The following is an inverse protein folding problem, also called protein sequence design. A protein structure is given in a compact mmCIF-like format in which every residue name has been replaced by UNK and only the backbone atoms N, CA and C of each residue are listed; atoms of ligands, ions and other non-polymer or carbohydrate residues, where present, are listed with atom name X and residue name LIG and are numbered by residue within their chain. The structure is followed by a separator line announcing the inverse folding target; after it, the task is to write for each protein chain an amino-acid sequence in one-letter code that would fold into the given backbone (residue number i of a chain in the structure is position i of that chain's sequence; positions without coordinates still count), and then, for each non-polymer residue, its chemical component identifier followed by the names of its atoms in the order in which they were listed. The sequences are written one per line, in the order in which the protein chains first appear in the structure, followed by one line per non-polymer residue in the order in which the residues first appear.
data_IF_468087421072
#
_entry.id   IF_468087421072
#
_cell.length_a   1.000
_cell.length_b   1.000
_cell.length_c   1.000
_cell.angle_alpha   90.00
_cell.angle_beta   90.00
_cell.angle_gamma   90.00
#
_symmetry.space_group_name_H-M   'P 1'
#
loop_
_entity.id
_entity.type
_entity.pdbx_description
1 polymer ?
#
# COMPACT_ATOMS: atom_id res chain seq x y z
N UNK A 1 17.67 9.69 11.32
CA UNK A 1 18.52 7.97 10.34
C UNK A 1 17.10 7.22 9.87
N UNK A 2 16.46 7.30 8.78
CA UNK A 2 15.56 6.28 8.36
C UNK A 2 15.77 5.00 8.70
N UNK A 3 14.69 4.24 8.90
CA UNK A 3 14.85 2.47 9.71
C UNK A 3 14.96 1.95 8.47
N UNK A 4 14.61 1.78 6.86
CA UNK A 4 14.36 1.29 6.03
C UNK A 4 13.70 2.20 4.72
N UNK A 5 14.13 1.93 4.01
CA UNK A 5 13.44 2.74 2.47
C UNK A 5 11.77 2.64 2.56
N UNK A 6 11.32 1.84 2.42
CA UNK A 6 10.04 1.52 1.92
C UNK A 6 9.65 0.95 3.26
N UNK A 7 8.37 1.18 3.67
CA UNK A 7 7.48 0.88 4.64
C UNK A 7 6.01 0.38 3.67
N UNK A 8 5.68 -0.89 3.91
CA UNK A 8 4.54 -1.30 3.32
C UNK A 8 4.00 -1.64 4.76
N UNK A 9 2.06 -1.38 5.20
CA UNK A 9 1.29 -1.32 5.92
C UNK A 9 0.17 -2.68 5.01
N UNK A 10 0.11 -3.84 5.73
CA UNK A 10 -0.43 -4.85 4.82
C UNK A 10 -2.41 -4.66 5.46
N UNK A 11 -3.02 -4.94 3.87
CA UNK A 11 -4.62 -4.81 4.33
C UNK A 11 -5.36 -5.56 5.91
N UNK A 12 -6.41 -6.04 5.68
CA UNK A 12 -7.03 -6.82 6.96
C UNK A 12 -6.41 -8.08 6.33
N UNK A 13 -5.67 -8.90 7.54
CA UNK A 13 -6.01 -10.20 7.33
C UNK A 13 -7.05 -11.03 7.17
N UNK A 14 -8.35 -10.63 8.17
CA UNK A 14 -9.81 -11.00 8.21
C UNK A 14 -10.19 -10.82 7.00
N UNK A 15 -10.16 -10.03 5.94
CA UNK A 15 -10.83 -9.92 4.92
C UNK A 15 -10.33 -11.11 3.62
N UNK A 16 -11.22 -11.28 2.76
CA UNK A 16 -10.82 -12.10 1.37
C UNK A 16 -10.32 -13.35 1.66
N UNK A 17 -9.58 -13.99 1.14
CA UNK A 17 -8.83 -15.37 1.39
C UNK A 17 -7.46 -15.51 1.45
N UNK A 18 -6.91 -16.14 2.25
CA UNK A 18 -5.27 -15.96 2.42
C UNK A 18 -4.03 -15.90 1.13
N UNK A 19 -4.87 -16.77 0.26
CA UNK A 19 -4.25 -17.14 -1.14
C UNK A 19 -4.16 -15.51 -1.88
N UNK A 20 -5.26 -15.13 -1.75
CA UNK A 20 -5.48 -13.14 -2.21
C UNK A 20 -4.62 -12.57 -1.53
N UNK A 21 -4.62 -12.42 -0.15
CA UNK A 21 -3.22 -11.70 0.10
C UNK A 21 -2.20 -12.07 0.13
N UNK A 22 -1.73 -13.16 -0.22
CA UNK A 22 -0.43 -13.85 -0.42
C UNK A 22 -0.31 -13.11 -2.20
N UNK A 23 -0.71 -13.57 -3.00
CA UNK A 23 -0.73 -12.96 -3.94
C UNK A 23 -0.58 -11.08 -3.89
N UNK A 24 -1.93 -10.78 -3.49
CA UNK A 24 -1.43 -9.10 -3.20
C UNK A 24 0.13 -8.35 -2.68
N UNK A 25 0.26 -9.13 -1.57
CA UNK A 25 1.48 -8.64 -0.46
C UNK A 25 2.54 -8.85 -1.57
N UNK A 26 2.88 -10.17 -2.89
CA UNK A 26 3.82 -10.24 -3.17
C UNK A 26 4.03 -9.23 -4.51
N UNK A 27 2.86 -9.09 -4.72
CA UNK A 27 2.81 -8.17 -6.13
C UNK A 27 3.00 -6.88 -5.66
N UNK A 28 2.67 -6.45 -4.75
CA UNK A 28 3.34 -4.96 -3.95
C UNK A 28 5.03 -5.35 -3.41
N UNK A 29 5.49 -5.90 -2.78
CA UNK A 29 6.93 -6.31 -2.37
C UNK A 29 7.89 -6.23 -3.71
N UNK A 30 6.99 -6.94 -4.55
CA UNK A 30 8.48 -6.92 -6.26
C UNK A 30 8.05 -5.79 -6.70
N UNK A 31 7.65 -4.42 -6.35
CA UNK A 31 6.96 -3.36 -7.25
C UNK A 31 8.33 -2.67 -6.28
N UNK A 32 9.39 -3.03 -4.88
CA UNK A 32 10.10 -2.60 -3.96
C UNK A 32 11.55 -2.77 -4.87
N UNK A 33 11.83 -3.96 -5.69
CA UNK A 33 12.85 -3.95 -6.46
C UNK A 33 13.83 -4.47 -5.24
N UNK A 34 15.33 -3.94 -5.17
CA UNK A 34 16.28 -4.04 -4.39
C UNK A 34 16.57 -3.18 -3.00
N UNK A 35 15.22 -2.29 -2.95
CA UNK A 35 14.69 -1.48 -1.77
C UNK A 35 14.65 -2.01 -0.63
N UNK A 36 15.50 -1.67 0.80
CA UNK A 36 14.92 -2.21 2.00
C UNK A 36 13.66 -1.67 2.50
N UNK A 37 13.04 -3.05 2.83
CA UNK A 37 11.19 -2.26 3.53
C UNK A 37 11.34 -3.14 4.76
N UNK A 38 10.13 -2.44 5.38
CA UNK A 38 9.83 -3.21 6.65
C UNK A 38 8.13 -3.77 6.05
N UNK A 39 7.55 -4.93 6.87
CA UNK A 39 6.15 -4.68 6.84
C UNK A 39 5.53 -4.23 7.97
N UNK A 40 4.63 -4.29 8.07
CA UNK A 40 3.71 -3.59 9.17
C UNK A 40 2.11 -4.32 8.91
N UNK A 41 1.12 -4.87 9.51
CA UNK A 41 0.33 -5.09 10.10
C UNK A 41 -1.13 -4.10 10.52
N UNK A 42 -2.26 -3.96 9.80
CA UNK A 42 -3.03 -3.26 9.94
C UNK A 42 -3.95 -3.76 11.16
N UNK A 43 -3.83 -4.68 12.00
CA UNK A 43 -4.68 -4.77 12.56
C UNK A 43 -3.58 -4.16 14.08
N UNK A 44 -2.13 -3.61 14.09
CA UNK A 44 -1.77 -3.36 15.37
C UNK A 44 -2.42 -2.38 15.80
N UNK A 45 -2.82 -2.25 17.45
CA UNK A 45 -3.11 -1.55 18.74
C UNK A 45 -2.24 -0.43 18.18
N UNK A 46 -3.24 1.08 18.13
CA UNK A 46 -2.69 2.58 17.93
C UNK A 46 -1.82 2.55 19.45
N UNK A 47 -1.95 1.36 20.31
CA UNK A 47 -1.58 2.37 22.30
C UNK A 47 0.01 2.08 21.63
N UNK A 48 0.78 1.08 21.44
CA UNK A 48 2.47 0.86 21.41
C UNK A 48 2.54 0.58 20.20
N UNK A 49 2.28 0.96 18.95
CA UNK A 49 2.68 0.96 17.66
C UNK A 49 3.67 1.89 17.06
N UNK A 50 4.99 2.38 17.19
CA UNK A 50 5.93 3.32 16.32
C UNK A 50 5.98 2.74 15.16
N UNK A 51 5.70 3.66 13.69
CA UNK A 51 5.69 3.32 12.65
C UNK A 51 7.09 3.65 12.17
N UNK A 52 7.93 3.01 12.15
CA UNK A 52 9.12 3.06 11.41
C UNK A 52 9.53 4.09 10.34
N UNK A 53 10.32 4.59 10.36
CA UNK A 53 10.80 5.74 9.49
C UNK A 53 11.27 5.41 7.96
N UNK A 54 10.72 5.84 6.75
CA UNK A 54 11.12 5.71 5.97
C UNK A 54 10.43 6.65 4.78
N UNK A 55 11.12 6.61 3.76
CA UNK A 55 11.14 7.49 2.25
C UNK A 55 9.81 7.73 1.55
N UNK A 56 9.37 6.19 2.15
CA UNK A 56 7.71 6.22 0.97
C UNK A 56 7.31 4.74 2.04
N UNK A 57 5.91 5.38 1.77
CA UNK A 57 4.84 4.55 2.81
C UNK A 57 3.99 3.59 1.77
N UNK A 58 3.34 2.69 1.81
CA UNK A 58 2.55 2.02 0.98
C UNK A 58 1.46 1.35 1.75
N UNK A 59 -0.06 1.68 2.09
CA UNK A 59 -1.03 1.19 2.33
C UNK A 59 -1.57 0.10 1.20
N UNK A 60 -1.93 -1.23 1.38
CA UNK A 60 -3.04 -1.73 0.76
C UNK A 60 -4.68 -1.74 1.60
N UNK A 61 -5.36 -1.12 1.14
CA UNK A 61 -6.77 -1.53 1.90
C UNK A 61 -7.27 -0.60 3.24
N UNK A 62 -7.56 -1.42 4.46
CA UNK A 62 -7.61 -1.16 5.64
C UNK A 62 -5.88 -0.47 5.76
N UNK A 63 -5.02 -0.61 5.45
CA UNK A 63 -3.44 -0.30 5.90
C UNK A 63 -3.04 0.76 5.11
N UNK A 64 -4.02 1.60 3.92
CA UNK A 64 -3.66 2.61 3.55
C UNK A 64 -4.12 3.93 4.54
N UNK A 65 -5.24 3.66 5.56
CA UNK A 65 -5.86 4.70 6.59
C UNK A 65 -4.88 4.98 7.60
N UNK A 66 -3.42 4.38 7.80
CA UNK A 66 -2.39 4.63 8.59
C UNK A 66 -1.70 5.73 7.90
N UNK A 67 -1.67 5.90 6.68
CA UNK A 67 -0.89 7.18 5.79
C UNK A 67 -1.45 8.59 5.81
N UNK A 68 -2.91 8.86 6.45
CA UNK A 68 -3.47 10.09 6.81
C UNK A 68 -2.84 10.73 7.76
N UNK A 69 -1.73 9.73 8.20
CA UNK A 69 -1.05 9.62 9.89
C UNK A 69 0.30 10.63 9.83
N UNK A 70 0.92 10.24 8.28
CA UNK A 70 2.33 10.00 8.59
C UNK A 70 2.43 11.76 7.63
N UNK A 71 3.94 11.99 8.02
CA UNK A 71 4.37 13.53 7.04
C UNK A 71 4.01 13.58 5.46
N UNK A 72 3.13 14.29 5.60
CA UNK A 72 3.18 15.08 4.15
C UNK A 72 4.33 15.02 3.07
N UNK A 73 5.59 15.47 3.97
CA UNK A 73 6.81 15.48 3.14
C UNK A 73 7.26 13.73 2.25
N UNK A 74 6.84 12.90 2.97
CA UNK A 74 6.95 11.70 2.19
C UNK A 74 5.94 10.96 1.26
N UNK A 75 6.68 9.77 0.62
CA UNK A 75 6.03 9.24 -0.42
C UNK A 75 4.60 8.82 0.07
N UNK A 76 3.61 8.53 -0.42
CA UNK A 76 2.09 7.59 0.71
C UNK A 76 1.82 7.35 -0.50
N UNK A 77 1.59 6.26 -0.85
CA UNK A 77 0.99 4.92 -1.74
C UNK A 77 -0.06 4.14 -1.07
N UNK A 78 -1.49 4.75 -1.84
CA UNK A 78 -2.54 3.81 -1.37
C UNK A 78 -2.99 3.08 -2.46
N UNK A 79 -2.73 1.60 -2.34
CA UNK A 79 -3.60 0.58 -3.18
C UNK A 79 -4.81 0.17 -2.47
N UNK A 80 -6.19 -0.13 -3.54
CA UNK A 80 -7.36 -0.41 -3.24
C UNK A 80 -7.67 0.02 -1.92
N UNK A 81 -7.27 1.33 -1.41
CA UNK A 81 -7.38 1.72 0.17
C UNK A 81 -8.09 3.42 -0.27
N UNK A 82 -7.92 4.27 1.05
CA UNK A 82 -8.39 5.20 0.81
C UNK A 82 -7.92 6.68 -0.29
N UNK A 83 -8.11 7.59 -0.45
CA UNK A 83 -8.16 8.76 -1.24
C UNK A 83 -7.71 9.88 0.28
N UNK A 84 -6.74 11.13 -0.42
CA UNK A 84 -6.29 12.25 0.16
C UNK A 84 -4.91 12.79 -0.23
N UNK A 85 -5.38 14.56 0.46
CA UNK A 85 -4.23 15.14 0.00
C UNK A 85 -3.09 15.03 0.02
N UNK A 86 -2.20 14.75 -0.71
CA UNK A 86 -0.60 14.17 -1.05
C UNK A 86 -0.64 12.53 -1.23
N UNK A 87 -1.49 11.70 -1.10
CA UNK A 87 -1.64 10.43 -1.23
C UNK A 87 -1.86 10.12 -2.74
N UNK A 88 -0.77 9.20 -3.34
CA UNK A 88 -0.58 8.58 -4.60
C UNK A 88 -1.80 7.94 -4.41
N UNK A 89 -3.00 7.92 -5.23
CA UNK A 89 -4.16 6.59 -4.94
C UNK A 89 -4.06 5.93 -6.12
N UNK A 90 -4.25 4.21 -6.21
CA UNK A 90 -4.53 3.77 -7.40
C UNK A 90 -5.37 2.84 -6.76
N UNK A 91 -6.54 2.47 -7.29
CA UNK A 91 -7.75 1.66 -7.43
C UNK A 91 -7.85 1.00 -8.44
N UNK A 92 -8.79 -0.62 -8.45
CA UNK A 92 -8.92 -1.07 -9.88
C UNK A 92 -9.85 -0.48 -10.23
N UNK A 93 -10.60 0.17 -11.07
CA UNK A 93 -11.86 0.26 -11.99
C UNK A 93 -12.77 -0.62 -11.43
N UNK A 94 -12.50 -2.21 -11.60
CA UNK A 94 -13.17 -3.15 -10.79
C UNK A 94 -13.63 -3.12 -9.47
N UNK A 95 -12.79 -2.24 -8.47
CA UNK A 95 -13.06 -2.64 -7.42
C UNK A 95 -13.92 -1.94 -7.11
N UNK A 96 -15.11 -2.12 -6.41
CA UNK A 96 -16.65 -1.66 -6.20
C UNK A 96 -16.63 -1.84 -4.71
N UNK A 97 -16.01 -2.50 -3.89
CA UNK A 97 -16.29 -2.79 -2.53
C UNK A 97 -16.91 -1.40 -2.05
N UNK A 98 -15.59 -0.64 -1.89
CA UNK A 98 -16.09 0.83 -1.32
C UNK A 98 -17.90 1.13 -1.54
N UNK A 99 -17.97 1.12 -2.63
CA UNK A 99 -19.40 1.44 -3.24
C UNK A 99 -20.76 0.32 -3.02
N UNK A 100 -20.00 -1.00 -1.86
CA UNK A 100 -20.58 -1.62 -1.35
C UNK A 100 -20.69 -3.07 -2.63
N UNK A 101 -20.62 -3.22 -3.53
CA UNK A 101 -20.44 -4.26 -4.23
C UNK A 101 -19.54 -5.39 -3.77
N UNK A 102 -20.00 -6.21 -3.21
CA UNK A 102 -19.87 -7.97 -2.69
C UNK A 102 -19.51 -8.88 -3.78
N UNK A 103 -20.07 -8.31 -5.09
CA UNK A 103 -19.60 -9.42 -6.34
C UNK A 103 -18.27 -10.08 -6.14
N UNK A 104 -18.07 -11.13 -6.65
CA UNK A 104 -16.79 -12.17 -6.56
C UNK A 104 -15.99 -11.56 -7.57
N UNK A 105 -16.56 -10.42 -8.04
CA UNK A 105 -15.68 -9.84 -9.55
C UNK A 105 -14.93 -8.68 -8.91
N UNK A 106 -15.89 -7.93 -7.86
CA UNK A 106 -15.45 -6.40 -7.05
C UNK A 106 -14.34 -7.36 -6.04
N UNK A 107 -15.17 -8.47 -5.45
CA UNK A 107 -13.66 -9.09 -4.98
C UNK A 107 -12.48 -9.13 -4.80
N UNK A 108 -12.30 -9.84 -6.10
CA UNK A 108 -11.29 -10.16 -7.09
C UNK A 108 -10.40 -9.17 -7.45
N UNK A 109 -10.75 -8.35 -7.83
CA UNK A 109 -10.61 -6.85 -8.39
C UNK A 109 -9.83 -6.00 -7.29
N UNK A 110 -10.40 -5.78 -6.27
CA UNK A 110 -9.75 -5.24 -5.09
C UNK A 110 -8.20 -5.66 -4.78
N UNK A 111 -7.99 -7.40 -4.93
CA UNK A 111 -6.59 -8.16 -4.82
C UNK A 111 -5.92 -7.53 -6.09
N UNK A 112 -6.11 -7.07 -7.11
CA UNK A 112 -5.09 -7.00 -8.04
C UNK A 112 -5.40 -5.68 -8.77
N UNK A 113 -3.85 -5.12 -8.28
CA UNK A 113 -2.78 -4.13 -9.19
C UNK A 113 -2.79 -4.07 -10.55
N UNK A 114 -3.67 -2.98 -11.39
CA UNK A 114 -3.43 -3.30 -12.93
C UNK A 114 -2.02 -2.79 -13.25
N UNK A 115 -1.43 -3.80 -14.14
CA UNK A 115 0.07 -3.41 -14.71
C UNK A 115 0.65 -2.23 -15.22
N UNK A 116 -0.62 -1.18 -15.93
CA UNK A 116 -0.44 0.24 -16.02
C UNK A 116 -0.17 0.70 -14.41
N UNK A 117 -0.51 0.54 -13.53
CA UNK A 117 -0.51 1.10 -12.21
C UNK A 117 0.50 0.85 -11.37
N UNK A 118 1.31 -0.79 -11.63
CA UNK A 118 2.68 -1.10 -10.83
C UNK A 118 3.45 -0.08 -11.98
N UNK A 119 3.89 -0.02 -13.22
CA UNK A 119 4.79 0.62 -13.78
C UNK A 119 5.00 1.87 -13.20
N UNK A 120 3.24 2.51 -12.86
CA UNK A 120 3.41 4.02 -12.16
C UNK A 120 4.07 4.26 -10.74
N UNK A 121 3.73 2.86 -9.81
CA UNK A 121 4.27 2.72 -8.46
C UNK A 121 5.81 3.06 -8.64
N UNK A 122 6.29 2.02 -9.21
CA UNK A 122 7.23 1.80 -9.76
C UNK A 122 8.35 2.92 -9.98
N UNK A 123 7.25 4.33 -10.64
CA UNK A 123 8.16 4.80 -11.31
C UNK A 123 8.28 5.60 -10.23
N UNK A 124 7.15 6.41 -9.51
CA UNK A 124 7.08 7.22 -8.18
C UNK A 124 8.34 6.09 -7.09
N UNK A 125 8.51 5.33 -6.98
CA UNK A 125 9.39 5.08 -5.72
C UNK A 125 10.95 5.32 -6.38
N UNK A 126 11.02 4.95 -7.63
CA UNK A 126 12.55 4.90 -8.63
C UNK A 126 12.83 6.45 -8.49
N UNK A 127 11.83 7.32 -8.53
CA UNK A 127 12.21 8.28 -8.61
C UNK A 127 12.36 9.48 -7.02
N UNK A 128 11.72 9.04 -6.14
CA UNK A 128 12.25 9.76 -4.89
C UNK A 128 13.35 8.92 -4.04
N UNK A 129 13.29 7.49 -4.74
CA UNK A 129 14.66 6.96 -3.68
C UNK A 129 15.74 6.88 -4.36
N UNK A 130 16.38 7.38 -5.48
CA UNK A 130 17.43 7.24 -6.59
C UNK A 130 17.90 8.88 -6.77
N UNK A 131 16.73 9.86 -7.27
CA UNK A 131 17.08 11.16 -7.56
C UNK A 131 17.76 11.72 -6.01
N UNK A 132 17.27 11.12 -4.62
CA UNK A 132 17.65 11.82 -3.41
C UNK A 132 18.77 10.62 -2.66
N UNK A 133 19.84 10.37 -3.54
CA UNK A 133 21.07 9.68 -3.12
C UNK A 133 22.27 10.97 -3.80
#
# INVERSE_FOLDING_TARGET
MYDCDIVYIKGNPSSGLLIQHEKINKSITDLFGLHTFKTVDSNISNKDFKMPRAKVYIGFSRGSRYLKKLDKNMLRISIGGISGVGINTFINSDDKILAGDMSELSMNAHFIILEKDKIKIKNLIFNLLINNK
#
